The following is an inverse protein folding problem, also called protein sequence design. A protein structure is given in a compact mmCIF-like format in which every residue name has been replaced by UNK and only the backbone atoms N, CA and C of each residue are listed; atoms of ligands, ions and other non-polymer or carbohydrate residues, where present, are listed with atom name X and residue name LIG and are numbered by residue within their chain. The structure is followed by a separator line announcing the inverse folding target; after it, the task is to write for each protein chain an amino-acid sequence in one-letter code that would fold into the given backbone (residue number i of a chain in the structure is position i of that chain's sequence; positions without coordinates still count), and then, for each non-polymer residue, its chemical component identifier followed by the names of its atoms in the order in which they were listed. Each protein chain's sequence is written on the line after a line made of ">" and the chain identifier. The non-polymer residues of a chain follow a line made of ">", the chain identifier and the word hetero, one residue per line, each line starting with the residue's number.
data_IF_812917855769
#
_entry.id   IF_812917855769
#
_cell.length_a   1.000
_cell.length_b   1.000
_cell.length_c   1.000
_cell.angle_alpha   90.00
_cell.angle_beta   90.00
_cell.angle_gamma   90.00
#
_symmetry.space_group_name_H-M   'P 1'
#
loop_
_entity.id
_entity.type
_entity.pdbx_description
1 polymer ?
#
# COMPACT_ATOMS: atom_id res chain seq x y z
N UNK A 1 29.89 -14.56 -43.53
CA UNK A 1 28.41 -14.63 -43.35
C UNK A 1 28.01 -13.46 -42.24
N UNK A 2 27.81 -12.78 -42.10
CA UNK A 2 27.27 -12.04 -40.60
C UNK A 2 25.63 -11.45 -40.70
N UNK A 3 25.21 -12.97 -40.04
CA UNK A 3 23.98 -12.25 -39.61
C UNK A 3 23.70 -11.16 -38.76
N UNK A 4 22.74 -10.27 -39.65
CA UNK A 4 22.16 -8.97 -38.36
C UNK A 4 20.93 -9.16 -38.00
N UNK A 5 21.56 -9.19 -36.30
CA UNK A 5 20.16 -9.39 -35.76
C UNK A 5 19.60 -7.89 -35.82
N UNK A 6 18.21 -7.70 -36.54
CA UNK A 6 17.58 -6.61 -36.39
C UNK A 6 16.52 -6.81 -36.50
N UNK A 7 15.66 -7.69 -35.51
CA UNK A 7 14.36 -7.86 -35.08
C UNK A 7 13.99 -7.21 -33.43
N UNK A 8 13.70 -6.15 -33.88
CA UNK A 8 13.33 -5.11 -32.72
C UNK A 8 11.28 -5.22 -33.08
N UNK A 9 11.27 -6.19 -31.36
CA UNK A 9 9.65 -5.95 -30.95
C UNK A 9 9.23 -4.97 -30.12
N UNK A 10 8.61 -3.92 -30.90
CA UNK A 10 8.14 -2.89 -30.09
C UNK A 10 6.64 -3.23 -29.35
N UNK A 11 6.16 -3.10 -28.28
CA UNK A 11 4.55 -3.20 -27.40
C UNK A 11 4.41 -2.06 -27.66
N UNK A 12 3.10 -1.83 -27.85
CA UNK A 12 1.88 -0.65 -27.70
C UNK A 12 1.98 -0.09 -26.34
N UNK A 13 1.88 0.88 -26.14
CA UNK A 13 2.28 1.81 -25.04
C UNK A 13 1.09 1.25 -24.06
N UNK A 14 0.96 1.25 -22.96
CA UNK A 14 0.25 1.03 -22.06
C UNK A 14 -1.10 1.69 -22.15
N UNK A 15 -2.14 1.20 -21.63
CA UNK A 15 -3.66 2.35 -21.58
C UNK A 15 -3.48 2.88 -20.13
N UNK A 16 -3.57 4.38 -20.22
CA UNK A 16 -4.17 4.99 -18.86
C UNK A 16 -3.18 5.01 -17.80
N UNK A 17 -1.72 5.05 -18.57
CA UNK A 17 -0.40 5.44 -18.12
C UNK A 17 -0.46 6.81 -19.21
N UNK A 18 -0.05 7.71 -18.57
CA UNK A 18 0.11 8.96 -19.39
C UNK A 18 1.04 9.87 -19.01
N UNK A 19 2.19 9.41 -19.89
CA UNK A 19 3.55 10.02 -19.65
C UNK A 19 4.55 8.76 -18.45
N UNK A 20 5.55 9.26 -18.67
CA UNK A 20 6.59 7.87 -17.94
C UNK A 20 6.72 7.99 -16.21
N UNK A 21 5.89 8.82 -15.75
CA UNK A 21 6.28 8.97 -14.57
C UNK A 21 4.59 9.01 -13.44
N UNK A 22 3.56 9.22 -14.34
CA UNK A 22 1.94 9.36 -13.67
C UNK A 22 1.92 8.67 -12.92
N UNK A 23 2.03 6.89 -13.20
CA UNK A 23 2.01 5.93 -11.93
C UNK A 23 2.70 6.14 -10.90
N UNK A 24 3.62 7.12 -10.36
CA UNK A 24 4.17 7.00 -9.11
C UNK A 24 3.56 8.32 -8.40
N UNK A 25 2.64 8.97 -8.36
CA UNK A 25 1.86 9.66 -7.76
C UNK A 25 0.66 9.33 -7.24
N UNK A 26 0.67 9.60 -5.46
CA UNK A 26 -0.08 8.93 -4.76
C UNK A 26 -0.93 9.25 -5.44
N UNK A 27 -1.36 10.66 -5.61
CA UNK A 27 -3.26 10.53 -6.62
C UNK A 27 -3.41 9.75 -6.87
N UNK A 28 -2.22 8.70 -8.06
CA UNK A 28 -2.77 8.23 -9.38
C UNK A 28 -2.89 6.71 -8.87
N UNK A 29 -2.40 6.12 -7.60
CA UNK A 29 -2.36 5.46 -6.66
C UNK A 29 -3.86 4.91 -6.28
N UNK A 30 -4.21 6.09 -5.41
CA UNK A 30 -5.73 6.20 -4.92
C UNK A 30 -6.54 6.12 -5.91
N UNK A 31 -6.23 6.66 -7.16
CA UNK A 31 -7.23 6.89 -8.51
C UNK A 31 -7.26 5.68 -8.92
N UNK A 32 -5.95 4.47 -8.96
CA UNK A 32 -6.39 2.89 -9.48
C UNK A 32 -6.22 2.25 -8.61
N UNK A 33 -6.62 2.56 -7.09
CA UNK A 33 -7.28 1.97 -6.51
C UNK A 33 -8.77 2.07 -6.28
N UNK A 34 -9.69 2.63 -7.04
CA UNK A 34 -11.52 3.12 -7.64
C UNK A 34 -11.37 2.64 -8.47
N UNK A 35 -10.76 2.52 -9.88
CA UNK A 35 -11.02 2.26 -11.16
C UNK A 35 -9.95 1.81 -12.26
N UNK A 36 -9.26 1.24 -11.47
CA UNK A 36 -7.70 0.88 -11.94
C UNK A 36 -8.59 -0.79 -12.10
N UNK A 37 -7.73 -2.05 -12.14
CA UNK A 37 -8.28 -3.55 -12.77
C UNK A 37 -8.61 -3.82 -11.59
N UNK A 38 -8.55 -3.79 -10.02
CA UNK A 38 -9.11 -4.18 -9.18
C UNK A 38 -10.02 -2.95 -8.23
N UNK A 39 -11.17 -2.53 -8.55
CA UNK A 39 -11.81 -1.38 -7.58
C UNK A 39 -12.53 -1.90 -6.31
N UNK A 40 -13.06 -3.27 -6.16
CA UNK A 40 -13.19 -3.98 -5.28
C UNK A 40 -13.08 -4.77 -4.15
N UNK A 41 -11.61 -4.51 -3.69
CA UNK A 41 -11.07 -4.65 -2.61
C UNK A 41 -10.96 -3.76 -1.55
N UNK A 42 -11.03 -2.70 -1.69
CA UNK A 42 -11.29 -1.47 -0.90
C UNK A 42 -12.40 -1.40 0.06
N UNK A 43 -11.84 -1.50 1.17
CA UNK A 43 -12.94 -1.02 2.01
C UNK A 43 -12.95 0.20 3.16
N UNK A 44 -14.40 0.20 3.86
CA UNK A 44 -13.97 0.73 5.41
C UNK A 44 -13.62 0.41 6.53
N UNK A 45 -12.49 0.52 6.88
CA UNK A 45 -11.92 0.29 8.22
C UNK A 45 -13.20 0.30 9.72
N UNK A 46 -13.13 -1.57 10.08
CA UNK A 46 -14.60 -0.96 10.97
C UNK A 46 -13.93 -0.33 12.67
N UNK A 47 -12.62 -0.56 12.73
CA UNK A 47 -11.48 0.11 13.85
C UNK A 47 -10.26 0.61 13.62
N UNK A 48 -9.83 1.16 14.28
CA UNK A 48 -8.31 1.90 14.23
C UNK A 48 -7.90 1.46 15.90
N UNK A 49 -6.66 0.79 15.65
CA UNK A 49 -5.82 -0.02 14.34
C UNK A 49 -6.25 -1.20 13.95
N UNK A 50 -6.31 -1.35 12.65
CA UNK A 50 -6.81 -2.55 11.72
C UNK A 50 -6.80 -3.94 12.77
N UNK A 51 -6.99 -4.78 12.74
CA UNK A 51 -7.01 -5.95 13.53
C UNK A 51 -7.19 -7.48 12.31
N UNK A 52 -6.06 -7.91 12.59
CA UNK A 52 -6.18 -9.19 11.83
C UNK A 52 -6.76 -9.95 12.27
N UNK A 53 -7.28 -11.30 11.48
CA UNK A 53 -8.29 -12.37 11.55
C UNK A 53 -7.87 -13.57 11.64
N UNK A 54 -6.34 -13.86 11.57
CA UNK A 54 -5.52 -14.74 11.86
C UNK A 54 -5.28 -15.16 13.10
N UNK A 55 -4.89 -16.79 13.18
CA UNK A 55 -4.58 -17.31 14.03
C UNK A 55 -3.54 -17.07 14.96
N UNK A 56 -3.56 -16.14 16.16
CA UNK A 56 -2.48 -15.16 16.72
C UNK A 56 -1.15 -16.34 17.83
N UNK A 57 -1.75 -17.78 17.74
CA UNK A 57 -0.86 -18.58 18.53
C UNK A 57 0.41 -18.69 16.89
N UNK A 58 0.19 -18.59 15.55
CA UNK A 58 0.85 -18.96 14.30
C UNK A 58 1.23 -17.53 13.95
N UNK A 59 1.01 -16.30 14.30
CA UNK A 59 0.94 -14.97 13.05
C UNK A 59 1.27 -14.64 14.25
N UNK A 60 1.12 -14.34 15.83
CA UNK A 60 1.67 -13.44 16.28
C UNK A 60 0.35 -12.49 17.08
N UNK A 61 0.85 -11.46 17.89
CA UNK A 61 -0.19 -10.33 17.76
C UNK A 61 -0.69 -10.19 16.48
N UNK A 62 -2.33 -9.82 16.48
CA UNK A 62 -3.27 -9.54 15.56
C UNK A 62 -3.46 -7.89 15.06
N UNK A 63 -3.06 -7.16 16.06
CA UNK A 63 -3.19 -5.71 15.73
C UNK A 63 -2.25 -5.30 14.79
N UNK A 64 -2.41 -4.37 14.02
CA UNK A 64 -1.72 -3.73 13.19
C UNK A 64 -0.36 -2.61 13.78
N UNK A 65 0.88 -3.00 13.49
CA UNK A 65 1.89 -2.06 13.77
C UNK A 65 1.41 -0.33 13.23
N UNK A 66 0.15 0.10 12.48
CA UNK A 66 -0.11 1.33 11.75
C UNK A 66 -0.79 2.06 13.30
N UNK A 67 -0.15 2.69 13.85
CA UNK A 67 -0.67 3.53 15.34
C UNK A 67 -1.05 5.02 14.75
N UNK A 68 -2.31 5.58 15.46
CA UNK A 68 -2.63 6.98 15.15
C UNK A 68 -1.69 8.09 14.55
N UNK A 69 -0.25 8.43 15.50
CA UNK A 69 0.83 8.96 15.33
C UNK A 69 0.94 9.21 13.98
N UNK A 70 0.87 7.87 12.69
CA UNK A 70 1.25 7.63 12.11
C UNK A 70 0.59 8.31 10.65
N UNK A 71 -0.62 8.76 11.28
CA UNK A 71 -1.55 8.98 10.29
C UNK A 71 -2.22 10.28 10.33
N UNK A 72 -1.96 10.87 12.09
CA UNK A 72 -2.79 12.19 12.38
C UNK A 72 -2.74 13.50 11.66
N UNK A 73 -1.64 13.75 11.16
CA UNK A 73 -0.91 14.83 10.05
C UNK A 73 -1.18 14.89 8.82
N UNK A 74 -2.08 13.71 8.42
CA UNK A 74 -2.52 13.46 7.37
C UNK A 74 -4.22 13.78 7.35
N UNK A 75 -5.13 14.12 8.45
CA UNK A 75 -6.39 14.00 8.69
C UNK A 75 -6.43 15.41 9.26
N UNK A 76 -6.15 16.54 8.18
CA UNK A 76 -6.50 18.01 8.07
C UNK A 76 -7.08 18.51 9.74
N UNK A 77 -6.14 17.86 10.59
CA UNK A 77 -6.44 18.35 11.94
C UNK A 77 -7.53 17.83 12.39
N UNK A 78 -8.69 16.72 11.88
CA UNK A 78 -9.13 15.58 12.84
C UNK A 78 -8.65 14.76 13.41
N UNK A 79 -9.01 14.25 14.52
CA UNK A 79 -8.70 12.61 14.92
C UNK A 79 -8.94 11.63 14.47
N UNK A 80 -8.23 10.36 14.45
CA UNK A 80 -8.48 9.07 14.14
C UNK A 80 -9.82 8.51 14.39
N UNK A 81 -10.64 9.09 15.40
CA UNK A 81 -11.39 8.78 15.77
C UNK A 81 -12.93 9.53 14.91
N UNK A 82 -12.59 10.85 14.65
CA UNK A 82 -13.58 11.66 13.85
C UNK A 82 -13.52 11.07 12.61
N UNK A 83 -12.56 10.94 11.59
CA UNK A 83 -12.17 10.28 10.80
C UNK A 83 -12.96 9.12 10.28
N UNK A 84 -13.28 8.44 11.02
CA UNK A 84 -13.69 7.05 10.92
C UNK A 84 -15.40 7.50 10.92
N UNK A 85 -15.74 8.24 11.64
CA UNK A 85 -16.75 8.57 11.90
C UNK A 85 -17.62 9.27 10.63
N UNK A 86 -16.87 10.41 10.15
CA UNK A 86 -16.95 11.00 8.74
C UNK A 86 -16.84 10.02 7.28
N UNK A 87 -16.20 8.89 7.74
CA UNK A 87 -16.21 7.88 6.60
C UNK A 87 -15.19 8.60 6.21
N UNK A 88 -13.79 9.09 6.38
CA UNK A 88 -12.71 9.35 5.64
C UNK A 88 -11.70 8.60 5.62
N UNK A 89 -11.67 8.30 6.62
CA UNK A 89 -10.76 6.68 6.28
C UNK A 89 -11.28 5.07 5.11
N UNK A 90 -10.04 4.69 4.21
CA UNK A 90 -10.13 3.49 3.68
C UNK A 90 -9.18 2.83 3.69
N UNK A 91 -9.20 1.42 3.76
CA UNK A 91 -8.15 0.29 3.54
C UNK A 91 -8.13 -0.73 2.62
N UNK A 92 -6.96 -1.11 1.83
CA UNK A 92 -7.11 -2.02 1.22
C UNK A 92 -5.98 -3.36 2.45
N UNK A 93 -6.60 -3.87 2.95
CA UNK A 93 -6.17 -4.71 3.14
C UNK A 93 -6.12 -6.33 3.04
N UNK A 94 -4.46 -6.14 2.50
CA UNK A 94 -3.99 -7.66 1.82
C UNK A 94 -3.35 -8.40 2.89
N UNK A 95 -3.42 -7.79 4.28
CA UNK A 95 -2.59 -9.13 5.75
C UNK A 95 -3.08 -10.25 5.57
N UNK A 96 -4.40 -10.66 5.68
CA UNK A 96 -4.94 -11.82 5.92
C UNK A 96 -4.77 -12.42 4.66
N UNK A 97 -4.77 -12.20 3.61
CA UNK A 97 -4.86 -12.73 2.32
C UNK A 97 -3.69 -13.40 1.86
N UNK A 98 -2.51 -12.52 2.33
CA UNK A 98 -1.14 -12.93 1.90
C UNK A 98 0.09 -13.39 2.67
N UNK A 99 -0.36 -13.13 4.10
CA UNK A 99 0.76 -13.31 5.12
C UNK A 99 0.74 -14.85 5.37
N UNK A 100 -0.23 -16.09 5.59
CA UNK A 100 -0.10 -17.28 5.23
C UNK A 100 0.40 -17.81 4.05
N UNK A 101 1.30 -17.30 3.15
CA UNK A 101 1.93 -18.03 2.00
C UNK A 101 3.40 -17.11 1.57
N UNK A 102 3.40 -16.10 2.40
CA UNK A 102 4.82 -14.71 2.06
C UNK A 102 6.01 -16.34 2.44
N UNK A 103 5.90 -17.10 3.69
CA UNK A 103 6.96 -18.39 3.91
C UNK A 103 7.47 -18.88 2.57
N UNK A 104 6.24 -19.21 1.68
CA UNK A 104 6.52 -20.14 0.72
C UNK A 104 6.39 -19.41 -1.01
N UNK A 105 6.33 -18.06 -0.56
CA UNK A 105 6.35 -17.52 -1.79
C UNK A 105 8.03 -16.48 -1.47
N UNK A 106 8.81 -16.40 -0.85
CA UNK A 106 10.34 -16.00 -0.19
C UNK A 106 10.87 -17.35 -0.48
N UNK A 107 10.40 -18.26 -0.29
CA UNK A 107 11.73 -19.43 -0.93
C UNK A 107 11.61 -19.48 -1.90
N UNK A 108 11.14 -18.87 -2.98
CA UNK A 108 10.84 -19.49 -4.45
C UNK A 108 12.01 -17.70 -5.26
N UNK A 109 13.51 -18.83 -5.10
CA UNK A 109 14.82 -18.08 -6.44
C UNK A 109 14.94 -16.78 -5.52
N UNK A 110 14.66 -15.53 -5.96
CA UNK A 110 14.84 -14.12 -5.46
C UNK A 110 13.70 -13.50 -5.08
N UNK A 111 12.76 -14.12 -4.72
CA UNK A 111 11.05 -13.25 -4.79
C UNK A 111 11.73 -13.03 -3.27
N UNK A 112 10.89 -11.48 -2.93
CA UNK A 112 10.78 -11.15 -1.78
C UNK A 112 8.91 -9.84 -2.07
N UNK A 113 8.58 -11.13 -0.94
CA UNK A 113 7.08 -10.56 -1.06
C UNK A 113 6.80 -10.13 0.45
N UNK A 114 5.65 -8.77 0.87
CA UNK A 114 5.35 -8.72 2.24
C UNK A 114 3.56 -9.18 2.49
N UNK A 115 2.66 -9.21 3.23
CA UNK A 115 1.57 -8.86 3.24
C UNK A 115 1.10 -7.83 3.50
N UNK A 116 0.21 -6.58 2.99
CA UNK A 116 0.53 -5.53 3.36
C UNK A 116 -0.60 -4.60 3.45
N UNK A 117 -1.20 -3.68 4.12
CA UNK A 117 -2.06 -2.98 4.83
C UNK A 117 -2.05 -1.09 3.97
N UNK A 118 -2.90 -0.77 3.17
CA UNK A 118 -2.92 0.63 2.92
C UNK A 118 -3.73 1.50 3.32
N UNK A 119 -3.56 2.09 4.52
CA UNK A 119 -4.99 3.11 5.08
C UNK A 119 -4.52 4.49 3.80
N UNK A 120 -6.10 4.81 3.50
CA UNK A 120 -6.06 6.16 2.77
C UNK A 120 -7.10 6.87 3.04
N UNK A 121 -7.28 8.15 3.05
CA UNK A 121 -7.64 9.10 3.42
C UNK A 121 -8.62 9.88 2.10
N UNK A 122 -9.88 10.60 2.65
CA UNK A 122 -10.81 10.70 1.44
C UNK A 122 -10.56 12.42 1.56
N UNK A 123 -9.71 13.14 1.12
CA UNK A 123 -9.58 14.46 0.66
C UNK A 123 -10.57 15.60 0.73
N UNK A 124 -10.41 16.47 1.31
CA UNK A 124 -11.49 17.28 0.74
C UNK A 124 -11.80 17.35 -0.58
N UNK A 125 -10.72 17.29 -1.74
CA UNK A 125 -10.80 17.42 -3.01
C UNK A 125 -11.46 16.63 -3.53
N UNK A 126 -12.24 15.33 -3.07
CA UNK A 126 -12.66 14.03 -3.75
C UNK A 126 -11.81 13.02 -3.92
N UNK A 127 -10.42 13.19 -3.52
CA UNK A 127 -9.50 12.11 -4.01
C UNK A 127 -9.33 11.64 -2.84
N UNK A 128 -8.50 9.72 -3.05
CA UNK A 128 -8.36 8.66 -1.91
C UNK A 128 -6.51 9.24 -2.21
N UNK A 129 -6.06 10.16 -1.02
CA UNK A 129 -4.68 9.42 -0.83
C UNK A 129 -4.04 8.37 0.20
N UNK A 130 -3.19 7.68 -0.27
CA UNK A 130 -2.31 6.88 0.94
C UNK A 130 -1.78 8.02 1.72
N UNK A 131 -2.05 7.34 2.89
CA UNK A 131 -1.38 7.71 4.24
C UNK A 131 -0.63 6.90 4.98
N UNK A 132 -0.46 5.63 4.98
CA UNK A 132 0.07 4.96 5.59
C UNK A 132 0.37 3.49 5.11
N UNK A 133 1.30 2.62 4.98
CA UNK A 133 1.34 1.55 4.30
C UNK A 133 2.20 0.56 5.22
N UNK A 134 1.58 -0.30 5.82
CA UNK A 134 2.02 -1.38 6.84
C UNK A 134 2.60 -2.76 5.85
N UNK A 135 4.02 -2.85 5.97
CA UNK A 135 4.29 -4.16 5.41
C UNK A 135 4.54 -5.51 6.44
N UNK A 136 3.80 -6.58 6.30
CA UNK A 136 3.76 -7.65 7.29
C UNK A 136 4.84 -8.81 6.91
N UNK A 137 6.06 -9.16 7.09
CA UNK A 137 6.96 -10.28 6.88
C UNK A 137 6.71 -11.37 7.35
N UNK A 138 6.98 -12.43 6.76
CA UNK A 138 6.75 -13.71 7.14
C UNK A 138 7.69 -14.47 8.45
N UNK A 139 6.57 -15.14 9.51
CA UNK A 139 6.90 -15.49 10.57
C UNK A 139 8.48 -16.07 10.35
N UNK A 140 9.28 -15.52 10.93
CA UNK A 140 10.93 -16.16 11.07
C UNK A 140 11.20 -17.65 11.78
N UNK A 141 12.09 -18.77 12.00
CA UNK A 141 12.35 -19.18 12.74
C UNK A 141 12.17 -19.26 14.35
N UNK A 142 13.30 -17.93 14.08
CA UNK A 142 13.91 -17.55 15.36
C UNK A 142 12.88 -16.08 16.38
N UNK A 143 12.20 -15.52 15.33
CA UNK A 143 11.12 -14.54 16.19
C UNK A 143 9.77 -15.76 15.52
N UNK A 144 9.17 -16.16 16.46
CA UNK A 144 7.95 -16.61 16.60
C UNK A 144 6.58 -15.69 16.04
N UNK A 145 7.00 -14.29 15.47
CA UNK A 145 6.08 -13.58 15.30
C UNK A 145 6.53 -12.93 13.74
N UNK A 146 5.22 -12.58 12.73
CA UNK A 146 5.56 -11.77 11.72
C UNK A 146 6.48 -10.06 12.35
N UNK A 147 7.35 -10.08 11.51
CA UNK A 147 7.97 -8.20 11.66
C UNK A 147 7.11 -7.57 10.84
N UNK A 148 6.79 -6.47 11.25
CA UNK A 148 5.62 -5.10 10.99
C UNK A 148 6.62 -3.70 10.92
N UNK A 149 6.62 -3.29 9.46
CA UNK A 149 6.92 -2.22 9.05
C UNK A 149 6.56 -1.04 8.95
N UNK A 150 5.74 0.22 9.55
CA UNK A 150 4.65 1.13 8.62
C UNK A 150 5.68 1.97 7.90
N UNK A 151 5.45 2.08 6.71
CA UNK A 151 5.68 3.56 5.77
C UNK A 151 4.84 4.45 6.25
N UNK A 152 5.19 6.07 6.59
CA UNK A 152 4.70 7.01 6.53
C UNK A 152 4.72 7.89 5.01
N UNK A 153 3.61 8.17 4.32
CA UNK A 153 3.73 9.19 3.77
C UNK A 153 4.20 10.88 3.49
N UNK A 154 5.05 10.94 4.54
CA UNK A 154 5.53 12.63 4.49
C UNK A 154 5.36 13.05 3.23
N UNK A 155 4.37 14.07 2.84
CA UNK A 155 4.43 15.31 2.20
C UNK A 155 5.62 15.79 1.77
N UNK A 156 6.69 14.82 0.60
CA UNK A 156 7.45 15.80 0.09
C UNK A 156 6.72 16.86 -1.42
N UNK A 157 6.96 18.08 -1.13
CA UNK A 157 6.53 18.75 -1.68
C UNK A 157 7.18 18.49 -3.26
N UNK A 158 6.80 18.94 -4.24
CA UNK A 158 7.67 18.62 -5.77
C UNK A 158 8.98 19.40 -6.04
N UNK A 159 9.92 19.26 -5.90
CA UNK A 159 11.02 20.25 -5.34
C UNK A 159 10.48 21.44 -6.76
N UNK A 160 10.58 22.89 -5.73
CA UNK A 160 10.60 23.66 -6.63
C UNK A 160 11.98 24.43 -7.88
N UNK A 161 11.10 23.61 -9.01
CA UNK A 161 11.84 23.67 -10.31
C UNK A 161 12.34 25.08 -10.35
N UNK A 162 13.39 25.31 -10.01
CA UNK A 162 14.16 26.61 -10.13
C UNK A 162 14.47 26.80 -11.68
N UNK A 163 13.36 27.33 -12.08
CA UNK A 163 13.98 27.93 -13.73
C UNK A 163 15.10 29.33 -13.83
N UNK A 164 15.90 28.62 -13.96
CA UNK A 164 17.30 29.23 -14.98
C UNK A 164 17.57 29.04 -15.88
#
# INVERSE_FOLDING_TARGET
>A
MSESITESHRFDAPKGISGELSCLRDDEFGRLTLRGMNPFSIERPKAFPPVSKLNTSIYGPPESAVEEEHIIAHLNGMSVQQALEELKLFILDYNDIYLPFLSRINSVGDRKAHATRTIFYLTPLGTLKPIAIELSSAPSLELNSPSKQVLTLLWTPPPTGTGN
#
